data_IF_662641345453
#
_entry.id   IF_662641345453
#
_cell.length_a   1.000
_cell.length_b   1.000
_cell.length_c   1.000
_cell.angle_alpha   90.00
_cell.angle_beta   90.00
_cell.angle_gamma   90.00
#
_symmetry.space_group_name_H-M   'P 1'
#
loop_
_entity.id
_entity.type
_entity.pdbx_description
1 polymer ?
#
# COMPACT_ATOMS: atom_id res chain seq x y z
N UNK A 1 25.26 0.27 -13.52
CA UNK A 1 24.41 0.75 -15.24
C UNK A 1 23.19 -0.08 -15.22
N UNK A 2 21.91 0.43 -15.27
CA UNK A 2 20.64 -0.37 -15.59
C UNK A 2 20.70 -0.73 -17.40
N UNK A 3 20.47 -2.17 -17.05
CA UNK A 3 20.81 -2.61 -18.89
C UNK A 3 19.09 -3.27 -18.91
N UNK A 4 18.86 -3.32 -20.36
CA UNK A 4 17.72 -3.97 -21.13
C UNK A 4 18.07 -5.03 -22.14
N UNK A 5 18.07 -6.41 -22.25
CA UNK A 5 18.59 -7.50 -22.96
C UNK A 5 17.37 -7.96 -23.98
N UNK A 6 17.63 -8.60 -25.28
CA UNK A 6 17.27 -8.51 -26.33
C UNK A 6 15.58 -9.68 -26.26
N UNK A 7 15.30 -10.19 -24.61
CA UNK A 7 14.08 -10.49 -24.35
C UNK A 7 13.26 -9.59 -23.67
N UNK A 8 13.25 -8.24 -23.51
CA UNK A 8 13.15 -7.26 -22.51
C UNK A 8 13.46 -7.31 -21.33
N UNK A 9 14.26 -8.18 -20.68
CA UNK A 9 14.41 -8.20 -19.47
C UNK A 9 14.89 -6.98 -18.94
N UNK A 10 14.88 -6.34 -18.01
CA UNK A 10 15.51 -4.91 -17.28
C UNK A 10 15.59 -5.53 -15.78
N UNK A 11 17.53 -4.91 -15.83
CA UNK A 11 17.92 -5.22 -14.47
C UNK A 11 18.46 -3.96 -13.81
N UNK A 12 18.27 -3.34 -12.66
CA UNK A 12 17.99 -2.20 -11.93
C UNK A 12 19.69 -1.98 -11.48
N UNK A 13 20.30 -1.19 -11.71
CA UNK A 13 21.71 -0.77 -11.59
C UNK A 13 21.94 -0.29 -10.08
N UNK A 14 22.66 0.15 -9.74
CA UNK A 14 23.07 1.03 -8.52
C UNK A 14 22.32 2.02 -8.39
N UNK A 15 21.85 2.50 -7.12
CA UNK A 15 21.34 3.49 -6.62
C UNK A 15 19.84 3.51 -7.39
N UNK A 16 19.35 2.26 -7.72
CA UNK A 16 17.69 1.92 -7.97
C UNK A 16 17.31 3.04 -9.46
N UNK A 17 15.97 2.67 -9.38
CA UNK A 17 15.35 3.26 -10.89
C UNK A 17 13.91 4.07 -10.46
N UNK A 18 13.42 5.29 -11.31
CA UNK A 18 12.15 5.38 -11.56
C UNK A 18 11.11 5.30 -12.41
N UNK A 19 10.21 4.30 -12.16
CA UNK A 19 9.12 3.93 -13.46
C UNK A 19 7.89 4.53 -13.45
N UNK A 20 7.97 5.71 -14.31
CA UNK A 20 6.49 6.34 -14.55
C UNK A 20 5.26 6.00 -15.63
N UNK A 21 4.63 5.76 -15.22
CA UNK A 21 3.48 5.54 -15.88
C UNK A 21 2.63 6.72 -16.56
N UNK A 22 1.92 6.38 -17.83
CA UNK A 22 1.14 7.51 -18.41
C UNK A 22 -0.03 8.02 -17.12
N UNK A 23 -0.31 7.40 -16.57
CA UNK A 23 -1.40 8.10 -15.38
C UNK A 23 -0.72 8.91 -15.05
N UNK A 24 0.56 9.00 -14.45
CA UNK A 24 1.21 10.01 -13.90
C UNK A 24 2.00 8.91 -12.20
N UNK A 25 1.70 7.95 -12.48
CA UNK A 25 1.73 7.28 -11.09
C UNK A 25 3.73 6.92 -11.56
N UNK A 26 4.36 7.33 -10.28
CA UNK A 26 6.06 6.75 -10.28
C UNK A 26 5.96 6.34 -9.47
N UNK A 27 6.74 4.87 -9.61
CA UNK A 27 7.24 3.83 -8.29
C UNK A 27 8.79 3.89 -8.76
N UNK A 28 9.19 3.93 -7.41
CA UNK A 28 11.09 3.66 -7.16
C UNK A 28 11.05 2.18 -7.15
N UNK A 29 11.65 1.69 -7.94
CA UNK A 29 12.31 0.75 -8.26
C UNK A 29 14.09 0.54 -7.60
N UNK A 30 13.94 -0.62 -6.28
CA UNK A 30 15.03 -1.32 -5.73
C UNK A 30 16.17 -1.39 -6.68
N UNK A 31 16.95 -1.33 -6.37
CA UNK A 31 18.48 -1.82 -6.93
C UNK A 31 18.63 -3.11 -7.06
N UNK A 32 19.25 -3.53 -7.97
CA UNK A 32 19.19 -4.84 -7.97
C UNK A 32 18.27 -5.84 -8.56
N UNK A 33 16.91 -5.16 -8.78
CA UNK A 33 15.71 -6.09 -9.14
C UNK A 33 15.87 -6.07 -10.18
N UNK A 34 15.23 -7.19 -10.93
CA UNK A 34 14.88 -7.68 -12.55
C UNK A 34 13.34 -8.14 -12.54
N UNK A 35 13.35 -7.06 -13.63
CA UNK A 35 11.99 -6.75 -14.22
C UNK A 35 11.90 -7.50 -15.99
N UNK A 36 10.77 -7.98 -15.99
CA UNK A 36 10.62 -8.47 -17.89
C UNK A 36 9.23 -7.14 -17.88
N UNK A 37 9.71 -6.80 -19.53
CA UNK A 37 8.52 -6.45 -20.02
C UNK A 37 7.19 -7.44 -20.46
N UNK A 38 6.15 -7.33 -20.06
CA UNK A 38 4.75 -7.60 -20.04
C UNK A 38 3.76 -7.01 -20.16
N UNK A 39 3.25 -6.91 -21.31
CA UNK A 39 2.18 -6.41 -22.23
C UNK A 39 0.54 -6.78 -21.06
N UNK A 40 0.91 -8.25 -21.24
CA UNK A 40 -0.49 -8.73 -20.17
C UNK A 40 -0.83 -8.47 -19.02
N UNK A 41 0.28 -7.88 -18.28
CA UNK A 41 0.68 -7.56 -16.95
C UNK A 41 -0.40 -6.18 -16.67
N UNK A 42 -0.95 -6.43 -15.60
CA UNK A 42 -1.66 -5.15 -15.10
C UNK A 42 -0.87 -3.56 -14.91
N UNK A 43 0.61 -3.91 -14.79
CA UNK A 43 1.62 -2.82 -14.94
C UNK A 43 2.62 -2.61 -16.20
N UNK A 44 2.28 -3.33 -17.51
CA UNK A 44 3.12 -3.46 -18.71
C UNK A 44 4.45 -4.70 -17.99
N UNK A 45 4.68 -4.49 -16.71
CA UNK A 45 5.79 -5.55 -16.60
C UNK A 45 5.73 -6.33 -15.39
N UNK A 46 6.66 -7.42 -15.22
CA UNK A 46 6.94 -8.67 -13.91
C UNK A 46 7.59 -8.12 -13.34
N UNK A 47 7.63 -8.61 -11.95
CA UNK A 47 8.89 -8.48 -11.33
C UNK A 47 9.43 -10.13 -11.15
N UNK A 48 10.44 -10.02 -11.38
CA UNK A 48 11.25 -11.39 -11.83
C UNK A 48 12.26 -11.63 -10.65
N UNK A 49 12.84 -11.02 -10.13
CA UNK A 49 14.03 -10.84 -8.97
C UNK A 49 13.27 -11.38 -7.85
N UNK A 50 13.47 -12.22 -6.99
CA UNK A 50 13.14 -12.66 -5.64
C UNK A 50 13.28 -11.65 -4.25
N UNK A 51 12.92 -12.00 -3.79
CA UNK A 51 13.10 -10.96 -2.39
C UNK A 51 13.64 -11.48 -1.15
N UNK A 52 14.54 -11.03 -0.84
CA UNK A 52 15.90 -11.57 0.88
C UNK A 52 15.09 -11.98 1.81
N UNK A 53 13.27 -12.24 1.47
CA UNK A 53 12.89 -12.67 2.80
C UNK A 53 13.09 -14.25 2.79
N UNK A 54 13.06 -14.80 3.79
CA UNK A 54 13.62 -16.45 4.46
C UNK A 54 12.35 -16.99 4.78
N UNK A 55 11.30 -16.03 5.12
CA UNK A 55 10.61 -16.35 6.11
C UNK A 55 8.90 -16.07 4.84
N UNK A 56 9.10 -15.97 3.43
CA UNK A 56 8.34 -15.41 2.13
C UNK A 56 8.51 -16.59 1.38
N UNK A 57 7.26 -18.30 1.46
CA UNK A 57 7.60 -19.00 0.76
C UNK A 57 7.09 -18.57 -0.26
N UNK A 58 7.79 -18.96 -1.07
CA UNK A 58 7.49 -19.34 -3.29
C UNK A 58 5.94 -19.28 -3.36
N UNK A 59 5.29 -20.47 -2.65
CA UNK A 59 4.08 -20.59 -2.62
C UNK A 59 3.03 -20.30 -1.80
N UNK A 60 3.70 -19.07 -1.37
CA UNK A 60 2.77 -18.50 -0.75
C UNK A 60 1.72 -17.26 -1.52
N UNK A 61 0.09 -17.44 -0.62
CA UNK A 61 -0.55 -16.25 -1.47
C UNK A 61 0.02 -15.12 -1.51
N UNK A 62 0.97 -14.47 -0.96
CA UNK A 62 1.36 -13.27 -0.67
C UNK A 62 2.91 -13.34 -1.80
N UNK A 63 3.23 -14.41 -1.81
CA UNK A 63 4.84 -13.81 -2.55
C UNK A 63 4.90 -13.09 -3.26
N UNK A 64 4.13 -13.20 -4.54
CA UNK A 64 4.13 -11.93 -5.30
C UNK A 64 3.97 -10.47 -5.23
N UNK A 65 2.53 -10.42 -4.06
CA UNK A 65 2.63 -8.79 -3.42
C UNK A 65 3.71 -8.32 -2.69
N UNK A 66 4.30 -9.51 -2.02
CA UNK A 66 5.41 -8.98 -0.88
C UNK A 66 6.39 -8.57 -2.00
N UNK A 67 6.78 -9.35 -3.12
CA UNK A 67 7.59 -9.40 -3.84
C UNK A 67 7.96 -8.48 -4.50
N UNK A 68 6.51 -7.91 -5.28
CA UNK A 68 6.56 -6.25 -6.09
C UNK A 68 6.46 -5.26 -4.70
N UNK A 69 6.20 -5.29 -3.64
CA UNK A 69 5.81 -4.43 -2.68
C UNK A 69 6.66 -3.91 -2.15
N UNK A 70 8.21 -5.34 -1.95
CA UNK A 70 9.57 -4.88 -1.89
C UNK A 70 10.21 -4.46 -2.83
N UNK A 71 9.95 -4.86 -4.47
CA UNK A 71 10.63 -4.44 -5.20
C UNK A 71 10.90 -2.76 -5.80
N UNK A 72 9.58 -2.47 -5.07
CA UNK A 72 8.61 -1.09 -5.60
C UNK A 72 9.02 0.15 -4.58
N UNK A 73 9.92 -0.42 -3.59
CA UNK A 73 10.55 0.63 -2.35
C UNK A 73 9.48 1.06 -1.31
N UNK A 74 8.52 0.01 -1.36
CA UNK A 74 6.82 0.20 -0.37
C UNK A 74 7.47 -0.04 1.05
N UNK A 75 7.80 -1.50 1.02
CA UNK A 75 8.03 -2.16 1.95
C UNK A 75 9.65 -2.40 2.60
N UNK A 76 10.16 -2.21 3.30
CA UNK A 76 11.35 -2.84 4.08
C UNK A 76 10.97 -3.99 4.78
N UNK A 77 11.86 -4.85 4.96
CA UNK A 77 12.12 -6.55 6.03
C UNK A 77 12.20 -5.80 7.73
N UNK A 78 11.57 -6.71 8.18
CA UNK A 78 11.32 -6.51 9.88
C UNK A 78 13.15 -7.04 10.05
N UNK A 79 14.46 -7.30 9.51
CA UNK A 79 15.48 -7.40 9.29
C UNK A 79 15.98 -7.60 7.89
N UNK A 80 17.21 -8.06 7.67
CA UNK A 80 17.91 -7.78 6.04
C UNK A 80 17.05 -8.95 5.42
N UNK A 81 16.39 -10.56 6.24
CA UNK A 81 16.16 -11.26 5.65
C UNK A 81 15.11 -12.04 6.32
N UNK A 82 14.18 -11.11 7.08
CA UNK A 82 12.81 -11.38 7.04
C UNK A 82 11.51 -10.14 6.99
N UNK A 83 10.57 -10.82 6.50
CA UNK A 83 9.60 -10.01 6.03
C UNK A 83 8.15 -10.05 7.40
N UNK A 84 8.20 -10.50 7.93
CA UNK A 84 7.28 -10.72 9.11
C UNK A 84 5.58 -10.89 8.58
N UNK A 85 5.48 -11.83 7.54
CA UNK A 85 4.40 -11.67 7.13
C UNK A 85 2.72 -11.73 7.87
N UNK A 86 3.07 -12.27 9.20
CA UNK A 86 1.84 -12.50 9.61
C UNK A 86 2.04 -10.99 10.70
N UNK A 87 2.56 -10.43 11.00
CA UNK A 87 2.46 -9.56 11.82
C UNK A 87 1.50 -8.60 11.52
N UNK A 88 0.54 -8.25 12.90
CA UNK A 88 -0.07 -6.87 12.12
C UNK A 88 0.62 -5.66 12.26
N UNK A 89 0.19 -4.93 11.17
CA UNK A 89 0.32 -3.38 10.74
C UNK A 89 0.15 -2.48 11.48
N UNK A 90 0.60 -1.57 12.32
CA UNK A 90 0.59 -0.14 12.61
C UNK A 90 -0.34 0.83 12.28
N UNK A 91 -1.12 1.57 12.55
CA UNK A 91 -1.23 2.67 11.85
C UNK A 91 -0.44 3.42 11.51
N UNK A 92 0.48 3.93 12.17
CA UNK A 92 1.81 4.40 11.25
C UNK A 92 2.49 3.78 10.49
N UNK A 93 2.38 2.38 10.60
CA UNK A 93 3.54 1.61 9.65
C UNK A 93 2.70 2.23 8.07
N UNK A 94 1.60 1.70 8.16
CA UNK A 94 0.27 1.96 7.24
C UNK A 94 0.00 3.29 6.24
N UNK A 95 0.60 4.48 7.10
CA UNK A 95 0.85 5.71 6.62
C UNK A 95 2.06 5.47 6.05
N UNK A 96 3.06 5.37 6.01
CA UNK A 96 4.19 4.99 5.67
C UNK A 96 4.49 4.62 4.68
N UNK A 97 3.79 3.60 4.50
CA UNK A 97 4.11 2.63 3.08
C UNK A 97 2.85 3.56 2.55
N UNK A 98 2.07 4.23 2.47
CA UNK A 98 1.28 5.42 1.97
C UNK A 98 2.43 6.54 1.21
N UNK A 99 2.91 6.82 2.14
CA UNK A 99 3.39 8.05 1.47
C UNK A 99 4.76 7.46 0.86
N UNK A 100 5.41 6.18 1.16
CA UNK A 100 6.45 5.92 0.01
C UNK A 100 5.81 5.40 -1.12
N UNK A 101 4.57 4.77 -1.49
CA UNK A 101 3.21 5.02 -2.70
C UNK A 101 3.88 6.55 -3.51
N UNK A 102 3.39 7.20 -2.28
CA UNK A 102 3.08 8.93 -3.12
C UNK A 102 4.71 9.84 -3.25
N UNK A 103 6.12 9.27 -3.14
CA UNK A 103 7.47 9.46 -2.80
C UNK A 103 7.30 11.12 -2.44
N UNK A 104 6.51 11.13 -1.18
CA UNK A 104 6.34 12.51 -0.47
C UNK A 104 7.45 12.90 0.08
N UNK A 105 7.81 14.25 -0.35
CA UNK A 105 8.80 15.14 0.21
C UNK A 105 8.71 15.45 1.68
N UNK A 106 9.49 14.79 2.52
CA UNK A 106 8.79 14.71 3.95
C UNK A 106 9.69 15.95 4.79
N UNK A 107 10.10 16.33 4.08
CA UNK A 107 11.41 18.11 4.59
C UNK A 107 10.38 18.82 4.91
N UNK A 108 9.05 18.76 4.72
CA UNK A 108 7.92 20.08 4.49
C UNK A 108 7.37 19.61 5.98
N UNK A 109 7.28 18.66 6.43
CA UNK A 109 6.66 17.62 7.76
C UNK A 109 7.39 17.29 9.12
N UNK A 110 7.36 18.31 9.75
CA UNK A 110 8.18 18.40 11.17
C UNK A 110 7.09 17.72 12.25
N UNK A 111 6.12 18.52 12.07
CA UNK A 111 5.04 18.18 13.41
C UNK A 111 3.72 17.37 12.71
N UNK A 112 2.58 17.35 14.09
CA UNK A 112 1.48 17.03 13.41
C UNK A 112 0.67 17.58 14.26
N UNK A 113 -0.74 17.71 14.06
CA UNK A 113 -1.87 18.06 15.18
C UNK A 113 -2.12 16.63 16.28
N UNK A 114 -1.98 15.93 15.87
CA UNK A 114 -1.85 14.99 17.19
C UNK A 114 -0.92 14.78 17.99
N UNK A 115 -1.44 14.67 19.36
CA UNK A 115 -0.80 14.72 20.41
C UNK A 115 -0.17 13.75 20.96
N UNK A 116 -0.10 12.45 20.83
CA UNK A 116 0.26 10.90 20.62
C UNK A 116 1.15 10.38 19.33
N UNK A 117 1.55 11.72 18.29
CA UNK A 117 2.38 12.06 17.31
C UNK A 117 3.69 12.36 17.99
N UNK A 118 4.62 12.26 18.92
CA UNK A 118 5.77 12.69 19.00
C UNK A 118 6.72 13.31 17.41
N UNK A 119 7.26 14.78 17.84
CA UNK A 119 8.24 14.95 16.90
C UNK A 119 9.23 14.20 16.24
N UNK A 120 9.63 13.93 15.30
CA UNK A 120 10.90 13.32 14.83
C UNK A 120 11.04 11.91 15.03
N UNK A 121 9.72 11.14 15.31
CA UNK A 121 9.96 9.89 15.01
C UNK A 121 9.51 9.56 13.72
N UNK A 122 10.08 8.55 12.85
CA UNK A 122 10.18 7.80 11.95
C UNK A 122 9.06 8.43 10.68
N UNK A 123 7.71 8.14 11.39
CA UNK A 123 6.68 8.25 10.89
C UNK A 123 5.87 9.83 11.22
N UNK A 124 6.17 10.89 11.85
CA UNK A 124 6.06 11.70 11.79
C UNK A 124 5.75 12.52 10.66
N UNK A 125 6.91 12.78 9.63
CA UNK A 125 6.53 13.49 8.54
C UNK A 125 5.59 12.69 7.75
N UNK A 126 5.40 11.29 7.60
CA UNK A 126 4.47 11.11 6.48
C UNK A 126 3.11 10.90 7.03
N UNK A 127 2.83 10.83 8.74
CA UNK A 127 1.69 11.41 9.21
C UNK A 127 1.05 12.53 9.19
N UNK A 128 1.93 13.73 9.26
CA UNK A 128 2.03 15.47 8.60
C UNK A 128 1.31 15.39 7.95
N UNK A 129 2.10 14.41 6.54
CA UNK A 129 1.30 14.75 5.39
C UNK A 129 -0.18 14.13 4.86
N UNK A 130 -0.37 13.15 5.47
CA UNK A 130 -1.12 12.73 5.61
C UNK A 130 -2.81 13.70 6.17
N UNK A 131 -2.40 13.92 7.51
CA UNK A 131 -3.18 14.79 7.99
C UNK A 131 -3.42 15.98 7.39
N UNK A 132 -2.84 16.65 6.74
CA UNK A 132 -2.59 17.89 6.60
C UNK A 132 -3.59 18.10 4.75
N UNK A 133 -3.59 16.56 3.95
CA UNK A 133 -4.16 16.23 2.83
C UNK A 133 -5.52 15.95 3.60
N UNK A 134 -5.60 15.59 4.32
CA UNK A 134 -7.16 15.51 4.73
C UNK A 134 -7.48 13.49 4.13
N UNK A 135 -5.89 13.05 4.03
CA UNK A 135 -6.01 11.56 4.16
C UNK A 135 -6.37 10.93 5.43
N UNK A 136 -6.22 11.17 6.73
CA UNK A 136 -6.01 10.84 8.00
C UNK A 136 -6.97 11.93 8.87
N UNK A 137 -7.56 11.54 9.67
CA UNK A 137 -8.34 12.54 10.41
C UNK A 137 -8.24 12.12 12.19
N UNK A 138 -7.51 11.29 12.06
CA UNK A 138 -7.21 10.84 13.44
C UNK A 138 -8.32 9.80 14.17
N UNK A 139 -7.68 9.27 15.17
CA UNK A 139 -8.65 8.18 15.68
C UNK A 139 -10.11 9.25 16.48
N UNK A 140 -9.57 10.18 16.98
CA UNK A 140 -10.28 11.42 17.42
C UNK A 140 -9.50 12.53 16.92
N UNK A 141 -10.07 13.86 17.15
CA UNK A 141 -9.67 15.72 17.06
C UNK A 141 -7.93 15.91 17.12
N UNK A 142 -7.75 14.88 18.51
CA UNK A 142 -5.69 15.52 18.72
C UNK A 142 -5.39 14.04 18.98
N UNK A 143 -5.93 12.76 18.23
CA UNK A 143 -5.22 11.45 18.43
C UNK A 143 -4.85 10.38 17.40
N UNK A 144 -4.15 10.08 17.04
CA UNK A 144 -3.75 9.24 15.62
C UNK A 144 -3.46 7.65 16.22
N UNK A 145 -2.88 7.43 17.57
CA UNK A 145 -2.89 6.14 17.99
C UNK A 145 -1.73 5.35 17.19
N UNK A 146 -0.41 5.83 16.88
CA UNK A 146 0.72 5.37 15.55
C UNK A 146 0.59 3.94 15.64
N UNK A 147 1.16 3.20 17.12
CA UNK A 147 1.40 1.97 17.46
C UNK A 147 0.23 0.98 17.57
N UNK A 148 -0.96 1.46 17.49
CA UNK A 148 -2.41 0.67 17.15
C UNK A 148 -2.20 -0.69 16.25
N UNK A 149 -2.69 -1.31 15.69
CA UNK A 149 -3.05 -2.41 15.08
C UNK A 149 -3.94 -1.51 13.71
N UNK A 150 -4.09 -1.57 12.70
CA UNK A 150 -4.59 -0.96 11.84
C UNK A 150 -5.82 -1.85 11.77
N UNK A 151 -7.27 -1.64 11.77
CA UNK A 151 -7.98 -2.04 11.59
C UNK A 151 -8.57 -2.17 10.17
N UNK A 152 -9.05 -3.35 9.20
CA UNK A 152 -9.45 -3.29 8.21
C UNK A 152 -10.22 -2.13 7.69
N UNK A 153 -11.74 -1.64 8.62
CA UNK A 153 -12.35 -0.70 8.42
C UNK A 153 -11.66 0.41 7.49
N UNK A 154 -10.30 0.78 9.08
CA UNK A 154 -9.72 1.94 9.01
C UNK A 154 -8.51 1.77 7.57
N UNK A 155 -8.32 0.89 7.74
CA UNK A 155 -7.27 0.56 6.34
C UNK A 155 -7.92 1.06 4.93
N UNK A 156 -9.13 0.74 4.71
CA UNK A 156 -9.71 1.08 3.07
C UNK A 156 -9.95 2.69 3.41
N UNK A 157 -10.76 3.35 4.57
CA UNK A 157 -11.04 5.12 4.47
C UNK A 157 -9.83 5.54 4.04
N UNK A 158 -8.69 5.27 5.02
CA UNK A 158 -7.41 5.93 4.34
C UNK A 158 -7.23 5.91 2.74
N UNK A 159 -7.42 4.69 2.06
CA UNK A 159 -7.09 4.53 0.62
C UNK A 159 -8.05 4.78 -0.18
N UNK A 160 -9.41 5.57 0.19
CA UNK A 160 -10.57 5.79 -0.25
C UNK A 160 -10.31 7.37 -0.12
N UNK A 161 -9.85 7.86 1.05
CA UNK A 161 -9.62 9.38 1.05
C UNK A 161 -8.28 9.44 0.47
N UNK A 162 -7.23 8.85 0.10
CA UNK A 162 -6.32 8.93 -1.04
C UNK A 162 -6.59 9.14 -1.95
N UNK A 163 -7.62 8.28 -2.53
CA UNK A 163 -7.72 8.70 -4.38
C UNK A 163 -8.47 9.96 -4.36
N UNK A 164 -8.81 10.02 -3.07
CA UNK A 164 -10.29 11.29 -3.30
C UNK A 164 -8.89 12.47 -2.79
N UNK A 165 -7.93 12.47 -2.36
CA UNK A 165 -6.64 13.19 -2.59
C UNK A 165 -6.56 13.60 -3.44
N UNK A 166 -6.24 12.39 -4.32
CA UNK A 166 -5.47 12.31 -5.82
C UNK A 166 -6.75 13.09 -7.07
N UNK A 167 -7.64 12.98 -6.47
CA UNK A 167 -9.15 13.34 -7.36
C UNK A 167 -9.25 12.11 -8.18
N UNK A 168 -9.14 11.28 -7.45
CA UNK A 168 -9.63 10.18 -8.63
C UNK A 168 -11.01 10.10 -8.53
N UNK A 169 -12.14 9.49 -9.50
CA UNK A 169 -13.15 9.71 -9.96
C UNK A 169 -13.33 7.94 -9.55
N UNK A 170 -13.62 7.43 -8.18
CA UNK A 170 -14.37 5.71 -8.18
C UNK A 170 -15.50 5.69 -8.91
N UNK A 171 -15.20 4.74 -9.63
CA UNK A 171 -16.89 4.28 -10.51
C UNK A 171 -17.98 4.05 -9.38
N UNK A 172 -19.20 4.30 -9.50
CA UNK A 172 -20.31 3.86 -8.39
C UNK A 172 -20.34 2.37 -8.44
N UNK A 173 -20.15 2.06 -7.42
CA UNK A 173 -20.38 0.44 -6.52
C UNK A 173 -21.00 -0.28 -7.38
N UNK A 174 -20.34 -1.25 -7.96
CA UNK A 174 -21.15 -2.16 -8.80
C UNK A 174 -22.12 -3.27 -7.38
N UNK A 175 -22.81 -3.75 -7.92
CA UNK A 175 -24.11 -4.76 -6.76
C UNK A 175 -22.90 -5.77 -6.30
N UNK A 176 -21.85 -5.46 -5.40
CA UNK A 176 -21.17 -6.70 -4.82
C UNK A 176 -21.05 -5.92 -3.24
N UNK A 177 -21.56 -7.13 -2.73
CA UNK A 177 -21.35 -7.19 -1.28
C UNK A 177 -20.53 -8.19 -0.09
N UNK A 178 -19.92 -7.70 0.79
CA UNK A 178 -19.37 -8.63 1.61
C UNK A 178 -20.61 -9.28 2.89
N UNK A 179 -19.85 -10.89 2.41
CA UNK A 179 -21.05 -11.40 3.33
C UNK A 179 -21.18 -11.08 5.48
N UNK A 180 -20.39 -10.24 5.35
CA UNK A 180 -20.58 -9.51 7.39
C UNK A 180 -20.63 -8.42 6.68
N UNK A 181 -21.25 -7.31 5.43
CA UNK A 181 -21.36 -6.20 5.43
C UNK A 181 -21.61 -5.35 6.60
N UNK A 182 -22.49 -6.01 7.27
CA UNK A 182 -23.70 -5.47 8.57
C UNK A 182 -22.99 -5.43 9.66
N UNK A 183 -21.36 -5.83 9.64
CA UNK A 183 -20.35 -5.52 10.17
C UNK A 183 -19.89 -4.39 10.50
N UNK A 184 -19.90 -3.79 9.18
CA UNK A 184 -18.84 -2.62 8.76
C UNK A 184 -19.53 -0.87 9.43
N UNK A 185 -18.72 -0.35 9.93
CA UNK A 185 -19.10 0.56 10.59
C UNK A 185 -19.99 1.56 9.47
N UNK A 186 -21.00 2.17 9.54
CA UNK A 186 -21.20 3.11 8.86
C UNK A 186 -20.39 3.88 7.95
N UNK A 187 -19.51 4.71 8.89
CA UNK A 187 -18.44 5.73 8.23
C UNK A 187 -17.10 4.80 7.36
N UNK A 188 -17.45 3.59 7.20
CA UNK A 188 -16.40 2.82 6.14
C UNK A 188 -16.96 1.90 5.10
N UNK A 189 -18.79 2.05 5.39
CA UNK A 189 -19.15 1.37 4.36
C UNK A 189 -19.50 1.78 3.05
N UNK A 190 -19.40 3.13 2.70
CA UNK A 190 -19.18 3.83 1.35
C UNK A 190 -17.43 3.41 0.95
N UNK A 191 -16.34 3.39 1.40
CA UNK A 191 -14.76 3.10 1.23
C UNK A 191 -14.73 1.28 0.70
N UNK A 192 -15.81 0.92 1.52
CA UNK A 192 -15.84 -0.77 1.46
C UNK A 192 -16.26 -1.06 -0.11
N UNK A 193 -17.55 -0.72 0.35
CA UNK A 193 -18.16 -0.81 -1.58
C UNK A 193 -17.14 0.24 -2.46
N UNK A 194 -16.66 1.20 -2.64
CA UNK A 194 -16.09 1.69 -3.55
C UNK A 194 -14.82 0.58 -3.67
N UNK A 195 -14.04 0.57 -2.66
CA UNK A 195 -12.23 -0.04 -2.82
C UNK A 195 -12.79 -1.80 -2.98
N UNK A 196 -13.94 -2.49 -2.75
CA UNK A 196 -14.16 -3.55 -4.02
C UNK A 196 -14.85 -3.41 -5.06
N UNK A 197 -15.50 -2.70 -5.49
CA UNK A 197 -16.10 -2.13 -6.74
C UNK A 197 -14.56 -2.22 -8.16
N UNK A 198 -13.74 -2.06 -7.26
CA UNK A 198 -12.19 -1.28 -7.96
C UNK A 198 -11.24 -2.88 -7.86
N UNK A 199 -11.68 -3.97 -7.09
CA UNK A 199 -10.66 -4.96 -6.24
C UNK A 199 -9.60 -4.84 -6.03
N UNK A 200 -9.48 -2.98 -5.27
CA UNK A 200 -8.44 -2.93 -3.88
C UNK A 200 -8.44 -3.41 -3.29
N UNK A 201 -9.69 -3.83 -2.55
CA UNK A 201 -9.74 -4.55 -1.33
C UNK A 201 -10.51 -6.18 -1.85
N UNK A 202 -10.04 -7.12 -1.36
CA UNK A 202 -10.75 -8.26 -1.62
C UNK A 202 -11.21 -8.64 -0.25
N UNK A 203 -12.54 -9.83 0.12
CA UNK A 203 -12.71 -10.36 1.50
C UNK A 203 -11.64 -11.31 1.53
N UNK A 204 -11.65 -11.61 2.90
CA UNK A 204 -11.04 -13.04 3.57
C UNK A 204 -11.94 -14.33 2.70
N UNK A 205 -11.47 -15.89 3.05
CA UNK A 205 -12.58 -16.89 3.11
C UNK A 205 -13.81 -16.49 3.14
N UNK A 206 -14.47 -17.08 2.04
CA UNK A 206 -16.29 -17.01 2.64
C UNK A 206 -16.65 -15.41 2.25
N UNK A 207 -16.20 -14.61 1.41
CA UNK A 207 -16.30 -13.21 0.88
C UNK A 207 -16.09 -12.67 2.24
N UNK A 208 -15.87 -12.58 3.45
CA UNK A 208 -15.78 -11.84 4.58
C UNK A 208 -14.89 -11.15 4.68
N UNK A 209 -15.45 -9.22 4.98
CA UNK A 209 -14.40 -8.03 5.15
C UNK A 209 -13.76 -8.57 6.18
N UNK A 210 -14.64 -8.88 7.37
CA UNK A 210 -14.18 -8.28 8.52
C UNK A 210 -13.55 -7.05 9.28
N UNK A 211 -14.28 -6.53 9.10
CA UNK A 211 -14.16 -4.90 9.58
C UNK A 211 -13.34 -4.82 10.67
N UNK A 212 -13.43 -4.80 12.08
CA UNK A 212 -13.00 -5.07 13.12
C UNK A 212 -11.59 -6.00 12.92
N UNK A 213 -11.44 -6.98 12.54
CA UNK A 213 -9.53 -7.65 12.35
C UNK A 213 -8.78 -6.52 11.89
N UNK A 214 -7.75 -6.85 12.36
CA UNK A 214 -6.56 -5.78 12.32
C UNK A 214 -5.94 -6.64 10.53
N UNK A 215 -5.04 -5.96 9.75
CA UNK A 215 -4.21 -5.45 9.25
C UNK A 215 -2.90 -6.40 8.71
N UNK A 216 -3.04 -7.69 8.58
CA UNK A 216 -0.65 -8.25 8.42
C UNK A 216 0.01 -7.32 7.73
N UNK A 217 0.96 -7.83 7.70
CA UNK A 217 2.00 -7.17 6.44
C UNK A 217 1.64 -7.94 5.19
N UNK A 218 1.61 -8.82 5.12
CA UNK A 218 1.15 -9.70 3.88
C UNK A 218 -0.24 -9.24 3.44
N UNK A 219 -1.17 -8.99 3.74
CA UNK A 219 -2.32 -8.62 3.44
C UNK A 219 -2.25 -6.84 2.78
N UNK A 220 -1.35 -6.17 3.79
CA UNK A 220 -1.40 -4.66 3.49
C UNK A 220 -0.52 -4.53 2.14
N UNK A 221 0.54 -5.21 2.20
CA UNK A 221 1.18 -5.05 0.99
C UNK A 221 0.37 -5.65 -0.44
N UNK A 222 -0.41 -6.96 -0.20
CA UNK A 222 -1.41 -7.19 -1.27
C UNK A 222 -2.20 -5.67 -1.74
N UNK A 223 -2.78 -5.59 -0.72
CA UNK A 223 -3.78 -4.10 -0.89
C UNK A 223 -2.87 -2.98 -1.49
N UNK A 224 -1.82 -2.82 -1.16
CA UNK A 224 -0.95 -1.58 -2.13
C UNK A 224 -0.23 -2.10 -3.35
N UNK A 225 -0.46 -3.10 -3.85
CA UNK A 225 -0.16 -4.01 -4.98
C UNK A 225 -1.61 -3.57 -5.92
N UNK A 226 -2.28 -4.10 -5.26
CA UNK A 226 -3.63 -4.07 -6.27
C UNK A 226 -4.18 -2.45 -6.51
N UNK A 227 -3.56 -1.40 -5.47
CA UNK A 227 -4.00 0.26 -5.39
C UNK A 227 -3.09 0.75 -6.75
N UNK A 228 -1.50 0.11 -6.47
CA UNK A 228 -0.64 0.48 -7.65
C UNK A 228 -1.25 -0.02 -9.31
N UNK A 229 -1.66 -1.61 -9.46
CA UNK A 229 -2.45 -1.64 -10.61
C UNK A 229 -3.49 -1.65 -11.28
N UNK A 230 -4.49 -0.14 -9.87
CA UNK A 230 -5.27 0.07 -10.56
C UNK A 230 -5.26 1.43 -11.06
N UNK A 231 -3.92 2.26 -10.19
CA UNK A 231 -3.26 3.49 -10.60
C UNK A 231 -2.58 3.86 -11.71
N UNK A 232 -1.97 2.55 -12.13
CA UNK A 232 -1.34 2.62 -13.55
C UNK A 232 -2.20 2.47 -15.11
N UNK A 233 -3.65 2.03 -14.16
CA UNK A 233 -4.59 1.82 -15.48
C UNK A 233 -5.25 3.04 -15.61
N UNK A 234 -5.36 4.22 -15.51
CA UNK A 234 -6.53 5.31 -14.88
C UNK A 234 -5.70 6.58 -15.72
#
# INVERSE_FOLDING_TARGET
MTTIDANGKVAIGPGGATVSFESGLSLDIREGAELVLDEESALGLTVVSGNPFRDVDGNAWFYDYVNAAYTFSLFDGTSSTSFSPGVPMTRAMFIQVLANLENVDRSGYSNTRFRDVAVGKWYTAAVGWASENGIVNGTNADRFDPDAPITREQMIVILYKYLQYKGIEIPQSQDRSFADESKISPWALEAAKALQGIDIVTGKGGNLFDPKGTATRAEAAAVFVRLIEYLAKI
#
